data_IF_883516574310
#
_entry.id   IF_883516574310
#
_cell.length_a   1.000
_cell.length_b   1.000
_cell.length_c   1.000
_cell.angle_alpha   90.00
_cell.angle_beta   90.00
_cell.angle_gamma   90.00
#
_symmetry.space_group_name_H-M   'P 1'
#
loop_
_entity.id
_entity.type
_entity.pdbx_description
1 polymer ?
#
# COMPACT_ATOMS: atom_id res chain seq x y z
N UNK A 1 -4.08 -33.00 -8.06
CA UNK A 1 -5.07 -31.76 -8.60
C UNK A 1 -4.62 -30.56 -6.71
N UNK A 2 -3.31 -29.93 -7.00
CA UNK A 2 -2.76 -28.97 -6.05
C UNK A 2 -3.84 -28.12 -5.43
N UNK A 3 -4.21 -28.27 -4.44
CA UNK A 3 -6.04 -27.51 -3.69
C UNK A 3 -5.17 -25.95 -3.34
N UNK A 4 -3.83 -25.87 -3.98
CA UNK A 4 -3.06 -24.40 -3.64
C UNK A 4 -3.36 -23.34 -4.44
N UNK A 5 -3.85 -23.22 -5.55
CA UNK A 5 -3.28 -22.85 -6.84
C UNK A 5 -3.89 -21.30 -6.42
N UNK A 6 -4.82 -20.81 -5.10
CA UNK A 6 -5.56 -19.35 -5.49
C UNK A 6 -4.88 -18.62 -3.82
N UNK A 7 -4.35 -19.35 -3.05
CA UNK A 7 -3.91 -18.85 -1.59
C UNK A 7 -2.94 -18.10 -2.27
N UNK A 8 -3.06 -16.91 -1.42
CA UNK A 8 -1.41 -16.09 -1.33
C UNK A 8 -0.81 -16.34 -0.44
N UNK A 9 0.81 -16.91 0.01
CA UNK A 9 1.56 -17.24 1.01
C UNK A 9 1.50 -15.21 1.68
N UNK A 10 1.52 -15.50 2.89
CA UNK A 10 1.77 -14.88 4.28
C UNK A 10 3.15 -14.27 4.05
N UNK A 11 4.08 -14.67 3.47
CA UNK A 11 5.38 -14.45 3.16
C UNK A 11 5.44 -13.17 1.75
N UNK A 12 4.59 -13.58 0.73
CA UNK A 12 4.47 -12.59 -0.49
C UNK A 12 3.78 -11.74 -0.64
N UNK A 13 4.52 -10.07 -1.12
CA UNK A 13 4.43 -9.07 -1.24
C UNK A 13 3.24 -8.83 -1.51
N UNK A 14 2.46 -9.59 -1.98
CA UNK A 14 0.62 -9.44 -2.41
C UNK A 14 -0.20 -9.86 -1.31
N UNK A 15 0.14 -10.56 -0.04
CA UNK A 15 -0.24 -10.96 1.06
C UNK A 15 -1.10 -9.57 1.57
N UNK A 16 -1.98 -9.29 2.33
CA UNK A 16 -2.78 -8.27 3.04
C UNK A 16 -3.32 -9.31 3.82
N UNK A 17 -2.90 -8.45 5.38
CA UNK A 17 -3.01 -9.40 6.57
C UNK A 17 -4.45 -8.34 7.43
N UNK A 18 -4.75 -9.10 8.35
CA UNK A 18 -6.15 -8.72 9.08
C UNK A 18 -6.03 -7.20 9.39
N UNK A 19 -5.24 -6.77 9.47
CA UNK A 19 -5.16 -5.10 9.52
C UNK A 19 -4.79 -4.42 8.90
N UNK A 20 -4.69 -4.96 7.46
CA UNK A 20 -4.35 -4.26 6.23
C UNK A 20 -5.88 -3.76 5.95
N UNK A 21 -6.82 -2.83 6.44
CA UNK A 21 -8.03 -2.81 5.95
C UNK A 21 -7.73 -1.03 5.20
N UNK A 22 -8.89 -0.82 4.17
CA UNK A 22 -8.94 0.72 3.55
C UNK A 22 -9.10 1.78 4.46
N UNK A 23 -9.51 1.77 5.31
CA UNK A 23 -9.80 2.58 6.45
C UNK A 23 -9.02 2.90 7.55
N UNK A 24 -7.77 1.81 7.77
CA UNK A 24 -6.57 2.69 8.32
C UNK A 24 -5.75 3.55 7.84
N UNK A 25 -4.97 4.30 9.33
CA UNK A 25 -4.06 5.14 8.81
C UNK A 25 -2.63 4.24 8.29
N UNK A 26 -2.08 4.78 7.34
CA UNK A 26 -0.57 4.10 7.54
C UNK A 26 0.59 5.47 8.24
N UNK A 27 0.10 5.97 8.52
CA UNK A 27 0.79 7.05 9.44
C UNK A 27 -0.24 7.96 9.96
N UNK A 28 0.44 8.53 11.24
CA UNK A 28 -0.27 9.50 11.77
C UNK A 28 0.06 10.76 11.54
N UNK A 29 1.15 10.63 10.99
CA UNK A 29 1.63 11.72 10.27
C UNK A 29 0.67 12.58 9.03
N UNK A 30 0.10 13.35 9.22
CA UNK A 30 -0.65 13.82 7.95
C UNK A 30 0.30 14.86 7.06
N UNK A 31 0.26 14.78 5.67
CA UNK A 31 0.71 15.35 4.81
C UNK A 31 0.37 16.77 5.38
N UNK A 32 1.15 18.16 5.25
CA UNK A 32 0.82 19.10 5.37
C UNK A 32 1.65 20.23 4.17
N UNK A 33 1.12 21.77 3.88
CA UNK A 33 2.71 22.38 3.07
C UNK A 33 4.11 21.98 3.57
N UNK A 34 4.21 21.69 4.59
CA UNK A 34 5.75 22.42 5.39
C UNK A 34 5.91 20.97 5.67
N UNK A 35 5.47 19.83 5.79
CA UNK A 35 6.25 18.63 6.37
C UNK A 35 6.34 17.09 5.51
N UNK A 36 6.55 17.70 4.59
CA UNK A 36 6.63 16.25 3.25
C UNK A 36 7.63 15.65 3.72
N UNK A 37 8.77 15.90 4.49
CA UNK A 37 10.14 15.32 4.78
C UNK A 37 9.40 14.59 5.62
N UNK A 38 8.77 14.93 6.55
CA UNK A 38 8.72 13.96 8.51
C UNK A 38 7.55 13.00 7.36
N UNK A 39 6.86 13.49 6.32
CA UNK A 39 5.50 12.48 6.13
C UNK A 39 5.79 11.46 5.47
N UNK A 40 7.00 11.50 4.52
CA UNK A 40 7.40 10.37 3.33
C UNK A 40 7.90 9.64 4.22
N UNK A 41 9.22 10.18 5.15
CA UNK A 41 9.95 8.95 6.24
C UNK A 41 8.48 8.61 6.74
N UNK A 42 7.55 8.51 7.35
CA UNK A 42 6.88 7.80 8.17
C UNK A 42 5.81 6.56 7.43
N UNK A 43 5.40 7.44 5.88
CA UNK A 43 5.02 6.66 5.62
C UNK A 43 6.28 5.19 4.41
N UNK A 44 7.26 5.59 4.27
CA UNK A 44 8.12 5.35 3.96
C UNK A 44 8.51 3.74 4.61
N UNK A 45 8.95 3.87 5.98
CA UNK A 45 9.02 3.27 7.83
C UNK A 45 7.43 2.14 7.84
N UNK A 46 6.40 2.50 7.60
CA UNK A 46 5.46 2.26 7.63
C UNK A 46 5.00 0.63 6.81
N UNK A 47 5.72 1.05 5.23
CA UNK A 47 5.58 0.58 3.94
C UNK A 47 6.54 -0.05 4.37
N UNK A 48 7.96 -0.22 4.92
CA UNK A 48 9.00 -1.28 5.03
C UNK A 48 8.64 -2.39 5.97
N UNK A 49 7.75 -1.50 6.65
CA UNK A 49 7.04 -2.81 8.33
C UNK A 49 6.30 -3.74 7.68
N UNK A 50 5.60 -3.10 6.57
CA UNK A 50 4.60 -4.13 5.81
C UNK A 50 4.56 -5.10 4.69
N UNK A 51 6.12 -5.19 4.21
CA UNK A 51 6.97 -5.51 3.11
C UNK A 51 6.17 -4.83 2.37
N UNK A 52 5.86 -3.56 1.80
CA UNK A 52 5.30 -3.09 1.14
C UNK A 52 5.63 -1.89 -0.07
N UNK A 53 6.73 -1.18 0.54
CA UNK A 53 7.57 -0.34 0.19
C UNK A 53 7.90 -1.16 -1.84
N UNK A 54 7.90 -2.10 -1.91
CA UNK A 54 8.69 -2.85 -3.05
C UNK A 54 7.08 -2.45 -4.40
N UNK A 55 6.05 -2.41 -4.10
CA UNK A 55 5.47 -1.72 -4.87
C UNK A 55 5.39 -0.30 -4.88
N UNK A 56 5.67 0.47 -4.50
CA UNK A 56 5.91 1.95 -4.35
C UNK A 56 7.69 2.04 -5.18
N UNK A 57 8.24 1.64 -5.34
CA UNK A 57 9.85 1.63 -5.96
C UNK A 57 9.97 1.01 -6.80
N UNK A 58 8.89 0.30 -7.19
CA UNK A 58 8.84 -0.32 -8.98
C UNK A 58 9.69 -1.70 -8.82
N UNK A 59 10.03 -1.62 -7.57
CA UNK A 59 10.67 -3.34 -7.88
C UNK A 59 9.48 -4.50 -8.11
N UNK A 60 8.49 -4.33 -7.83
CA UNK A 60 7.71 -5.05 -8.24
C UNK A 60 6.13 -4.20 -8.87
N UNK A 61 6.50 -4.81 -10.48
CA UNK A 61 5.96 -4.02 -11.96
C UNK A 61 4.37 -4.59 -11.80
N UNK A 62 3.48 -3.41 -12.53
CA UNK A 62 2.02 -4.14 -12.78
C UNK A 62 2.17 -5.50 -13.60
N UNK A 63 1.95 -6.09 -13.23
CA UNK A 63 1.80 -7.85 -14.29
C UNK A 63 0.64 -7.66 -15.60
N UNK A 64 0.96 -8.29 -16.32
CA UNK A 64 0.15 -8.63 -17.58
C UNK A 64 -0.47 -9.85 -17.40
N UNK A 65 -0.34 -10.16 -16.26
CA UNK A 65 -1.05 -11.99 -15.99
C UNK A 65 -2.24 -11.33 -15.28
N UNK A 66 -3.28 -11.54 -15.77
CA UNK A 66 -4.72 -11.58 -15.19
C UNK A 66 -4.86 -11.58 -13.67
N UNK A 67 -4.50 -13.26 -13.16
CA UNK A 67 -4.80 -13.35 -11.61
C UNK A 67 -3.31 -12.35 -10.65
N UNK A 68 -2.32 -12.35 -11.43
CA UNK A 68 -1.29 -11.40 -10.56
C UNK A 68 -1.68 -9.65 -10.91
N UNK A 69 -2.35 -9.20 -11.78
CA UNK A 69 -3.29 -8.18 -12.31
C UNK A 69 -3.86 -7.79 -11.19
N UNK A 70 -4.74 -8.27 -10.87
CA UNK A 70 -5.88 -8.23 -9.81
C UNK A 70 -5.11 -8.30 -8.45
N UNK A 71 -3.89 -9.11 -8.18
CA UNK A 71 -3.24 -9.11 -6.87
C UNK A 71 -2.95 -7.62 -6.68
N UNK A 72 -2.22 -7.06 -7.74
CA UNK A 72 -1.56 -5.70 -8.29
C UNK A 72 -2.10 -4.83 -7.49
N UNK A 73 -3.65 -4.90 -8.65
CA UNK A 73 -4.72 -3.79 -8.31
C UNK A 73 -5.03 -3.57 -6.89
N UNK A 74 -5.44 -4.77 -6.59
CA UNK A 74 -5.79 -5.06 -5.19
C UNK A 74 -4.90 -4.12 -3.68
N UNK A 75 -3.82 -4.60 -3.80
CA UNK A 75 -2.50 -3.78 -3.13
C UNK A 75 -2.44 -2.36 -3.55
N UNK A 76 -2.17 -1.67 -4.73
CA UNK A 76 -2.15 -0.55 -5.40
C UNK A 76 -3.25 0.38 -4.49
N UNK A 77 -4.54 -0.01 -4.94
CA UNK A 77 -6.04 0.56 -4.21
C UNK A 77 -5.38 1.05 -2.72
N UNK A 78 -5.15 -0.51 -1.97
CA UNK A 78 -4.64 -0.03 -0.69
C UNK A 78 -3.93 1.11 -0.53
N UNK A 79 -2.60 1.06 -1.12
CA UNK A 79 -1.71 2.07 -0.96
C UNK A 79 -2.71 3.62 -1.06
N UNK A 80 -3.33 3.62 -2.66
CA UNK A 80 -3.70 5.17 -2.59
C UNK A 80 -4.58 5.88 -1.42
N UNK A 81 -5.87 4.32 -0.85
CA UNK A 81 -6.66 4.52 0.15
C UNK A 81 -5.87 4.90 1.41
N UNK A 82 -4.76 4.50 1.98
CA UNK A 82 -4.14 4.79 3.05
C UNK A 82 -3.19 6.43 2.78
N UNK A 83 -2.75 6.70 1.43
CA UNK A 83 -2.19 8.08 1.27
C UNK A 83 -3.00 8.83 1.26
N UNK A 84 -4.51 8.76 0.69
CA UNK A 84 -5.33 9.84 0.39
C UNK A 84 -5.65 10.07 1.83
N UNK A 85 -5.71 9.44 2.85
CA UNK A 85 -6.44 9.48 4.65
C UNK A 85 -5.33 9.90 5.11
N UNK A 86 -3.73 9.99 4.22
CA UNK A 86 -2.59 11.00 5.42
C UNK A 86 -2.81 12.10 4.92
N UNK A 87 -3.70 12.93 4.11
CA UNK A 87 -3.33 13.80 3.25
C UNK A 87 -4.60 14.99 4.36
N UNK A 88 -3.42 16.26 4.57
CA UNK A 88 -4.54 17.37 4.66
C UNK A 88 -5.71 16.86 4.01
N UNK A 89 -6.98 17.53 4.58
CA UNK A 89 -8.07 17.90 3.34
C UNK A 89 -8.16 19.15 2.53
N UNK A 90 -7.47 19.96 3.28
CA UNK A 90 -7.25 21.43 2.74
C UNK A 90 -6.18 21.62 1.49
N UNK A 91 -5.38 20.27 1.77
CA UNK A 91 -4.10 20.10 0.35
C UNK A 91 -4.93 19.00 -0.71
N UNK A 92 -5.88 18.22 -0.61
CA UNK A 92 -6.06 16.79 -0.71
C UNK A 92 -7.44 16.83 -1.42
N UNK A 93 -8.16 17.44 -2.66
CA UNK A 93 -9.58 17.45 -3.18
C UNK A 93 -10.02 18.72 -3.31
N UNK A 94 -10.28 18.98 -4.38
CA UNK A 94 -11.25 20.80 -4.54
C UNK A 94 -12.89 19.90 -4.08
#
# INVERSE_FOLDING_TARGET
>A
MDDNEGKIEPTSPYFLDSGDQPGNLITHVILTKDNYSAWSRAITIALKARRKLVFVDGTIQKSTENRKLLNWETVNSMFISWILRSIDSKLGLP
#
